data_IF_791248863340
#
_entry.id   IF_791248863340
#
_cell.length_a   1.000
_cell.length_b   1.000
_cell.length_c   1.000
_cell.angle_alpha   90.00
_cell.angle_beta   90.00
_cell.angle_gamma   90.00
#
_symmetry.space_group_name_H-M   'P 1'
#
loop_
_entity.id
_entity.type
_entity.pdbx_description
1 polymer ?
#
# COMPACT_ATOMS: atom_id res chain seq x y z
N UNK A 1 -20.54 -22.57 15.90
CA UNK A 1 -18.90 -23.18 15.73
C UNK A 1 -17.76 -21.83 15.84
N UNK A 2 -17.77 -21.55 17.00
CA UNK A 2 -16.85 -20.14 17.51
C UNK A 2 -16.67 -20.70 18.81
N UNK A 3 -15.19 -20.89 18.81
CA UNK A 3 -14.32 -22.02 20.19
C UNK A 3 -14.29 -21.18 21.14
N UNK A 4 -15.06 -21.12 22.83
CA UNK A 4 -14.83 -20.95 23.74
C UNK A 4 -13.25 -21.96 23.88
N UNK A 5 -11.80 -21.03 23.60
CA UNK A 5 -11.10 -22.07 23.53
C UNK A 5 -10.21 -20.67 25.04
N UNK A 6 -9.88 -21.75 25.88
CA UNK A 6 -9.65 -21.08 27.18
C UNK A 6 -8.09 -20.56 26.83
N UNK A 7 -7.41 -19.91 25.88
CA UNK A 7 -6.43 -19.94 25.54
C UNK A 7 -5.31 -19.45 26.47
N UNK A 8 -4.31 -20.05 27.00
CA UNK A 8 -3.75 -20.25 27.75
C UNK A 8 -2.25 -19.67 27.26
N UNK A 9 -1.34 -18.81 28.14
CA UNK A 9 -0.21 -18.70 27.48
C UNK A 9 1.20 -19.83 26.42
N UNK A 10 0.91 -21.01 26.96
CA UNK A 10 1.23 -22.32 26.63
C UNK A 10 0.89 -22.93 25.55
N UNK A 11 -0.80 -21.92 24.81
CA UNK A 11 -1.14 -22.41 23.98
C UNK A 11 -0.54 -22.54 22.05
N UNK A 12 -0.45 -22.64 21.32
CA UNK A 12 0.00 -22.84 19.86
C UNK A 12 -0.42 -21.34 19.66
N UNK A 13 1.29 -20.71 19.18
CA UNK A 13 0.77 -19.25 18.15
C UNK A 13 -0.40 -18.97 17.35
N UNK A 14 -0.74 -20.48 16.27
CA UNK A 14 -1.12 -19.98 14.96
C UNK A 14 -2.83 -20.27 15.84
N UNK A 15 -2.81 -20.80 16.73
CA UNK A 15 -4.40 -20.57 17.49
C UNK A 15 -4.91 -19.70 18.22
N UNK A 16 -3.60 -19.11 19.09
CA UNK A 16 -3.61 -17.74 19.17
C UNK A 16 -4.21 -16.57 18.48
N UNK A 17 -3.61 -16.37 17.19
CA UNK A 17 -3.35 -15.50 16.20
C UNK A 17 -4.77 -15.80 15.50
N UNK A 18 -5.24 -16.79 15.66
CA UNK A 18 -6.83 -17.22 14.96
C UNK A 18 -7.84 -16.80 15.80
N UNK A 19 -7.78 -16.80 16.68
CA UNK A 19 -8.39 -16.42 17.80
C UNK A 19 -8.41 -14.96 17.80
N UNK A 20 -7.65 -14.22 17.76
CA UNK A 20 -7.42 -12.64 17.59
C UNK A 20 -8.00 -12.34 16.96
N UNK A 21 -7.52 -12.64 15.05
CA UNK A 21 -8.23 -12.14 14.29
C UNK A 21 -9.73 -12.61 14.07
N UNK A 22 -10.79 -13.16 14.89
CA UNK A 22 -11.78 -13.37 15.11
C UNK A 22 -12.58 -11.75 15.32
N UNK A 23 -13.46 -11.38 14.24
CA UNK A 23 -14.30 -10.23 14.49
C UNK A 23 -14.55 -9.96 16.32
N UNK A 24 -14.92 -10.94 16.79
CA UNK A 24 -15.44 -10.78 18.35
C UNK A 24 -14.27 -10.16 19.30
N UNK A 25 -12.69 -10.25 18.46
CA UNK A 25 -11.71 -10.42 19.49
C UNK A 25 -11.87 -9.23 19.78
N UNK A 26 -12.24 -7.76 19.37
CA UNK A 26 -12.10 -6.59 20.23
C UNK A 26 -11.04 -6.05 19.33
N UNK A 27 -10.77 -6.52 18.62
CA UNK A 27 -9.31 -6.02 18.03
C UNK A 27 -9.60 -5.13 16.62
N UNK A 28 -9.27 -3.71 16.82
CA UNK A 28 -9.60 -2.54 15.70
C UNK A 28 -8.57 -2.54 15.10
N UNK A 29 -8.44 -3.47 14.05
CA UNK A 29 -6.98 -3.10 13.14
C UNK A 29 -7.16 -1.93 12.70
N UNK A 30 -6.80 -0.66 12.66
CA UNK A 30 -6.90 0.20 11.32
C UNK A 30 -5.18 0.97 11.22
N UNK A 31 -5.38 0.83 10.31
CA UNK A 31 -3.80 1.31 9.86
C UNK A 31 -3.87 2.92 9.23
N UNK A 32 -2.84 3.38 9.42
CA UNK A 32 -1.99 5.25 8.66
C UNK A 32 -2.71 6.25 9.31
N UNK A 33 -1.80 7.11 9.81
CA UNK A 33 -1.43 8.30 9.29
C UNK A 33 0.05 8.51 8.73
N UNK A 34 0.97 8.60 7.42
CA UNK A 34 2.30 8.12 7.57
C UNK A 34 2.66 10.59 8.03
N UNK A 35 2.81 10.69 8.98
CA UNK A 35 3.36 12.02 9.41
C UNK A 35 3.67 13.02 8.27
N UNK A 36 2.96 13.87 8.12
CA UNK A 36 3.06 15.09 7.10
C UNK A 36 3.18 14.55 5.47
N UNK A 37 2.42 13.27 5.26
CA UNK A 37 2.10 13.34 4.11
C UNK A 37 0.66 13.38 3.19
N UNK A 38 0.37 13.27 2.20
CA UNK A 38 -0.80 14.24 1.52
C UNK A 38 -1.42 12.98 0.67
N UNK A 39 -2.57 12.63 0.35
CA UNK A 39 -3.23 12.04 -0.33
C UNK A 39 -2.82 12.51 -1.88
N UNK A 40 -2.60 11.39 -2.74
CA UNK A 40 -2.05 11.40 -3.99
C UNK A 40 -2.94 12.75 -5.05
N UNK A 41 -4.60 11.77 -5.06
CA UNK A 41 -5.86 12.93 -5.37
C UNK A 41 -5.68 14.00 -5.09
N UNK A 42 -5.03 15.11 -4.14
CA UNK A 42 -5.28 16.17 -3.05
C UNK A 42 -4.77 17.21 -4.02
N UNK A 43 -3.03 16.42 -4.07
CA UNK A 43 -2.41 16.67 -4.57
C UNK A 43 -2.44 17.21 -6.33
N UNK A 44 -3.10 16.24 -7.13
CA UNK A 44 -4.10 16.33 -8.49
C UNK A 44 -4.60 17.44 -8.07
N UNK A 45 -5.78 17.99 -7.61
CA UNK A 45 -6.99 18.68 -7.35
C UNK A 45 -6.17 19.88 -7.46
N UNK A 46 -5.55 19.86 -6.58
CA UNK A 46 -4.77 21.44 -5.69
C UNK A 46 -3.93 21.79 -7.15
N UNK A 47 -3.28 21.28 -7.56
CA UNK A 47 -2.49 21.42 -9.34
C UNK A 47 -3.83 21.89 -10.10
N UNK A 48 -4.55 20.91 -10.32
CA UNK A 48 -5.77 21.40 -11.24
C UNK A 48 -6.04 22.81 -11.42
N UNK A 49 -6.74 23.32 -9.59
CA UNK A 49 -7.34 24.46 -9.40
C UNK A 49 -6.48 25.32 -9.02
N UNK A 50 -5.63 25.52 -8.70
CA UNK A 50 -4.30 26.43 -8.14
C UNK A 50 -3.11 26.91 -9.40
N UNK A 51 -3.16 25.78 -10.11
CA UNK A 51 -1.43 26.28 -11.27
C UNK A 51 -2.68 26.16 -12.67
N UNK A 52 -2.44 27.67 -13.29
CA UNK A 52 -2.83 27.91 -14.94
C UNK A 52 -1.70 26.87 -15.47
N UNK A 53 -2.92 26.64 -16.72
CA UNK A 53 -2.43 25.93 -18.22
C UNK A 53 -2.38 24.44 -18.09
N UNK A 54 -3.04 24.04 -17.25
CA UNK A 54 -3.89 22.37 -17.41
C UNK A 54 -5.34 22.64 -18.50
N UNK A 55 -4.86 21.77 -19.42
CA UNK A 55 -6.60 21.81 -19.95
C UNK A 55 -7.35 21.28 -19.41
N UNK A 56 -6.84 20.24 -18.44
CA UNK A 56 -7.90 19.38 -17.66
C UNK A 56 -7.12 18.50 -16.63
N UNK A 57 -7.85 17.69 -15.54
CA UNK A 57 -7.17 16.97 -14.60
C UNK A 57 -6.57 15.86 -15.06
N UNK A 58 -5.69 15.14 -16.62
CA UNK A 58 -5.00 14.64 -16.90
C UNK A 58 -3.87 15.30 -16.81
N UNK A 59 -3.97 16.59 -17.40
CA UNK A 59 -2.69 17.10 -17.62
C UNK A 59 -1.99 17.35 -16.00
N UNK A 60 -2.76 17.63 -15.15
CA UNK A 60 -2.22 17.84 -13.73
C UNK A 60 -2.00 17.06 -12.98
N UNK A 61 -2.42 15.26 -13.11
CA UNK A 61 -2.11 13.97 -12.99
C UNK A 61 -0.47 13.75 -13.33
N UNK A 62 -0.53 13.97 -15.21
CA UNK A 62 0.61 14.14 -15.64
C UNK A 62 1.96 14.74 -14.75
N UNK A 63 1.53 16.13 -14.85
CA UNK A 63 2.37 16.93 -13.83
C UNK A 63 2.99 16.27 -12.77
N UNK A 64 1.91 16.02 -11.97
CA UNK A 64 1.99 14.90 -10.63
C UNK A 64 3.52 13.49 -10.59
N UNK A 65 2.75 13.16 -11.59
CA UNK A 65 3.94 12.10 -11.85
C UNK A 65 5.05 12.28 -12.82
N UNK A 66 5.71 13.73 -12.99
CA UNK A 66 6.36 14.45 -13.10
C UNK A 66 7.22 14.93 -11.76
N UNK A 67 6.59 15.39 -11.09
CA UNK A 67 6.76 15.60 -9.68
C UNK A 67 7.56 14.62 -9.35
N UNK A 68 6.75 13.29 -9.30
CA UNK A 68 7.67 11.98 -8.69
C UNK A 68 8.69 11.72 -9.18
N UNK A 69 8.90 11.83 -10.47
CA UNK A 69 10.03 11.36 -11.25
C UNK A 69 11.18 12.27 -11.40
N UNK A 70 10.88 13.30 -10.71
CA UNK A 70 11.54 14.63 -10.72
C UNK A 70 12.52 14.23 -9.24
N UNK A 71 11.28 13.77 -8.61
CA UNK A 71 11.92 13.63 -6.91
C UNK A 71 11.66 14.73 -6.25
N UNK A 72 10.38 15.87 -6.70
CA UNK A 72 10.09 16.64 -6.21
C UNK A 72 8.92 16.10 -4.68
N UNK A 73 8.58 15.20 -5.00
CA UNK A 73 7.57 14.25 -3.98
C UNK A 73 8.14 12.91 -4.12
N UNK A 74 7.53 11.96 -3.14
CA UNK A 74 8.19 10.84 -2.38
C UNK A 74 7.06 10.07 -2.39
N UNK A 75 6.98 8.65 -2.68
CA UNK A 75 6.32 7.85 -2.02
C UNK A 75 7.48 6.98 -0.57
N UNK A 76 6.67 6.53 0.12
CA UNK A 76 7.32 6.08 1.75
C UNK A 76 7.67 4.97 1.00
N UNK A 77 7.24 4.46 0.41
CA UNK A 77 8.00 2.47 0.03
C UNK A 77 8.43 2.85 -1.37
N UNK A 78 9.00 4.10 -1.97
CA UNK A 78 9.96 3.99 -3.00
C UNK A 78 9.65 3.75 -4.46
N UNK A 79 8.20 4.08 -4.71
CA UNK A 79 7.51 3.48 -5.47
C UNK A 79 8.23 4.93 -7.13
N UNK A 80 8.32 4.02 -7.85
CA UNK A 80 8.06 5.18 -9.17
C UNK A 80 7.13 5.61 -9.76
N UNK A 81 5.89 4.77 -9.70
CA UNK A 81 4.68 5.39 -10.50
C UNK A 81 4.02 6.27 -9.47
N UNK A 82 3.13 7.33 -9.95
CA UNK A 82 2.39 8.07 -9.39
C UNK A 82 0.51 6.84 -9.40
N UNK A 83 -0.02 7.07 -8.24
CA UNK A 83 -1.37 6.71 -8.02
C UNK A 83 -1.93 7.59 -6.89
N UNK A 84 -3.15 8.31 -7.26
CA UNK A 84 -3.96 9.16 -6.24
C UNK A 84 -4.42 8.48 -5.29
N UNK A 85 -4.50 7.24 -4.79
CA UNK A 85 -4.65 6.68 -3.72
C UNK A 85 -3.39 6.24 -3.06
N UNK A 86 -2.52 7.07 -3.11
CA UNK A 86 -1.47 6.17 -2.37
C UNK A 86 -0.69 7.90 -1.54
N UNK A 87 0.07 7.92 -0.68
CA UNK A 87 0.19 9.43 0.02
C UNK A 87 1.37 9.31 -0.21
N UNK A 88 1.53 10.76 -0.26
CA UNK A 88 3.16 11.18 -0.72
C UNK A 88 3.74 12.20 0.33
N UNK A 89 4.68 12.40 0.54
CA UNK A 89 5.79 13.99 0.83
C UNK A 89 6.32 14.48 -0.06
N UNK A 90 6.27 16.02 0.00
CA UNK A 90 7.25 16.57 -0.15
C UNK A 90 8.51 16.81 -0.26
N UNK A 91 10.08 16.86 -1.27
CA UNK A 91 11.11 16.50 -1.30
C UNK A 91 11.67 17.80 -0.48
N UNK A 92 12.35 18.02 0.48
CA UNK A 92 13.35 19.32 1.38
C UNK A 92 12.49 20.79 1.66
N UNK A 93 11.22 20.54 2.15
CA UNK A 93 10.32 20.85 3.29
C UNK A 93 10.43 20.83 4.63
N UNK A 94 11.19 19.58 4.97
CA UNK A 94 11.31 19.07 6.19
C UNK A 94 13.05 18.45 6.42
N UNK A 95 13.67 19.04 7.01
CA UNK A 95 15.18 18.35 7.25
C UNK A 95 14.75 17.26 7.71
N UNK A 96 15.36 15.88 6.79
CA UNK A 96 14.38 14.42 6.86
C UNK A 96 15.74 13.81 7.74
N UNK A 97 15.35 13.33 9.02
CA UNK A 97 15.66 12.11 9.32
C UNK A 97 15.24 11.01 9.25
N UNK A 98 15.26 11.04 7.80
CA UNK A 98 14.22 9.73 7.54
C UNK A 98 15.52 8.54 7.21
N UNK A 99 16.39 8.29 8.73
CA UNK A 99 17.25 7.27 8.53
C UNK A 99 16.75 6.10 8.41
N UNK A 100 16.57 5.06 7.43
CA UNK A 100 16.22 3.38 7.64
C UNK A 100 14.85 3.06 7.74
N UNK A 101 14.25 3.46 6.55
CA UNK A 101 13.71 2.22 6.38
C UNK A 101 13.99 1.32 5.50
N UNK A 102 15.26 0.57 5.82
CA UNK A 102 16.36 -0.22 4.90
C UNK A 102 14.90 -1.17 4.02
N UNK A 103 15.76 -1.23 2.29
CA UNK A 103 15.66 -2.09 1.29
C UNK A 103 14.74 -3.44 2.13
N UNK A 104 14.02 -3.92 1.20
CA UNK A 104 13.81 -5.30 0.97
C UNK A 104 13.23 -4.81 -0.27
N UNK A 105 14.05 -4.63 -1.38
CA UNK A 105 13.84 -5.00 -2.86
C UNK A 105 13.61 -6.33 -2.81
N UNK A 106 12.74 -7.24 -2.99
CA UNK A 106 12.55 -8.40 -4.25
C UNK A 106 11.13 -8.46 -4.55
N UNK A 107 11.19 -7.80 -5.70
CA UNK A 107 11.25 -8.70 -7.16
C UNK A 107 9.85 -9.21 -7.48
N UNK A 108 9.12 -8.58 -8.15
CA UNK A 108 8.96 -8.97 -9.96
C UNK A 108 7.77 -9.72 -9.81
N UNK A 109 6.92 -9.64 -10.85
CA UNK A 109 6.10 -10.25 -11.72
C UNK A 109 4.88 -10.93 -11.13
N UNK A 110 3.43 -10.50 -10.49
CA UNK A 110 2.25 -11.23 -11.03
C UNK A 110 2.34 -11.52 -13.04
N UNK A 111 3.05 -12.21 -12.89
CA UNK A 111 3.16 -13.10 -14.80
C UNK A 111 2.46 -14.33 -13.90
N UNK A 112 1.28 -14.44 -15.12
CA UNK A 112 0.48 -15.52 -15.12
C UNK A 112 0.56 -16.95 -14.44
N UNK A 113 -0.29 -17.30 -13.95
CA UNK A 113 -0.14 -19.06 -13.75
C UNK A 113 -1.21 -19.33 -14.46
N UNK A 114 -1.09 -19.28 -15.81
CA UNK A 114 -1.85 -20.36 -16.81
C UNK A 114 -0.90 -21.29 -17.32
N UNK A 115 -1.31 -22.85 -16.57
CA UNK A 115 -0.95 -23.76 -17.22
C UNK A 115 -1.39 -25.40 -16.59
N UNK A 116 -2.53 -26.07 -16.25
CA UNK A 116 -2.29 -27.32 -16.99
C UNK A 116 -1.81 -28.37 -15.90
N UNK A 117 -2.65 -28.88 -15.85
CA UNK A 117 -2.68 -30.46 -15.81
C UNK A 117 -4.27 -30.84 -16.20
N UNK A 118 -4.34 -31.74 -17.13
CA UNK A 118 -5.02 -32.44 -17.77
C UNK A 118 -5.01 -33.70 -17.26
N UNK A 119 -6.06 -34.71 -16.81
CA UNK A 119 -6.37 -36.19 -17.54
C UNK A 119 -5.68 -37.30 -16.12
N UNK A 120 -6.59 -37.47 -15.71
CA UNK A 120 -6.76 -39.44 -15.24
C UNK A 120 -7.88 -39.79 -15.31
N UNK A 121 -8.50 -40.70 -16.46
CA UNK A 121 -9.84 -41.50 -16.36
C UNK A 121 -9.44 -42.38 -15.54
N UNK A 122 -10.24 -43.12 -15.14
CA UNK A 122 -10.68 -44.81 -14.74
C UNK A 122 -11.86 -44.78 -13.66
N UNK A 123 -13.08 -45.08 -14.07
CA UNK A 123 -13.85 -46.59 -13.84
C UNK A 123 -13.41 -46.94 -12.59
N UNK A 124 -15.13 -47.24 -12.42
CA UNK A 124 -15.29 -48.22 -10.92
C UNK A 124 -17.17 -47.94 -10.42
#
# INVERSE_FOLDING_TARGET
>A
FGLNLNLTGNSDMAIIVQAMAEPVSGLDIRDRILPKSFPGSDLVNCLFENVDGFVGRDDARAFAARMLKMGYIRHPFHKSSFHEKSYYLFRNIYPQNISRLKRHEKSKDYESISDRSSIIDGDS
#
